data_IF_227138010843
#
_entry.id   IF_227138010843
#
_cell.length_a   1.000
_cell.length_b   1.000
_cell.length_c   1.000
_cell.angle_alpha   90.00
_cell.angle_beta   90.00
_cell.angle_gamma   90.00
#
_symmetry.space_group_name_H-M   'P 1'
#
loop_
_entity.id
_entity.type
_entity.pdbx_description
1 polymer ?
#
# COMPACT_ATOMS: atom_id res chain seq x y z
N UNK A 1 -2.42 -17.38 -14.68
CA UNK A 1 -2.25 -16.15 -14.02
C UNK A 1 -2.74 -15.17 -15.14
N UNK A 2 -3.74 -14.04 -14.59
CA UNK A 2 -3.67 -12.80 -15.80
C UNK A 2 -2.21 -11.83 -15.97
N UNK A 3 -2.06 -11.31 -17.01
CA UNK A 3 -0.66 -10.53 -17.43
C UNK A 3 -1.11 -9.15 -16.00
N UNK A 4 0.23 -9.25 -15.36
CA UNK A 4 0.25 -8.29 -14.04
C UNK A 4 -0.09 -8.84 -12.94
N UNK A 5 -0.64 -9.98 -12.74
CA UNK A 5 -1.62 -10.56 -11.10
C UNK A 5 -0.25 -10.94 -10.80
N UNK A 6 0.49 -11.80 -11.21
CA UNK A 6 1.51 -12.62 -10.54
C UNK A 6 2.87 -11.64 -9.86
N UNK A 7 3.13 -10.68 -10.30
CA UNK A 7 3.85 -9.13 -10.09
C UNK A 7 3.32 -8.91 -8.35
N UNK A 8 1.68 -8.43 -8.47
CA UNK A 8 0.77 -8.07 -7.60
C UNK A 8 0.97 -8.88 -6.80
N UNK A 9 1.17 -10.56 -6.55
CA UNK A 9 0.51 -11.18 -5.83
C UNK A 9 1.87 -11.71 -4.86
N UNK A 10 3.11 -11.73 -5.80
CA UNK A 10 4.40 -11.82 -5.37
C UNK A 10 5.47 -10.99 -4.65
N UNK A 11 4.56 -9.99 -5.27
CA UNK A 11 5.02 -8.44 -4.59
C UNK A 11 5.09 -8.46 -3.19
N UNK A 12 6.97 -8.08 -2.05
CA UNK A 12 6.62 -8.06 -0.84
C UNK A 12 7.74 -6.62 -0.59
N UNK A 13 6.52 -5.40 0.02
CA UNK A 13 7.02 -4.54 0.13
C UNK A 13 8.42 -4.48 1.60
N UNK A 14 8.58 -4.99 2.09
CA UNK A 14 9.52 -4.85 2.92
C UNK A 14 10.88 -5.46 2.28
N UNK A 15 10.70 -5.66 1.09
CA UNK A 15 12.24 -5.87 0.42
C UNK A 15 12.90 -4.31 0.73
N UNK A 16 14.31 -4.42 0.98
CA UNK A 16 14.81 -2.86 0.56
C UNK A 16 14.90 -2.39 0.12
N UNK A 17 14.93 -2.88 -1.55
CA UNK A 17 14.26 -1.80 -2.74
C UNK A 17 13.46 -1.29 -2.88
N UNK A 18 12.93 -1.55 -1.79
CA UNK A 18 11.23 -0.22 -1.89
C UNK A 18 11.36 0.51 -1.13
N UNK A 19 12.47 1.03 -0.58
CA UNK A 19 13.18 2.42 -0.02
C UNK A 19 14.16 2.85 -0.49
N UNK A 20 13.79 3.82 -0.08
CA UNK A 20 15.23 5.32 -0.32
C UNK A 20 15.71 5.34 0.95
N UNK A 21 16.83 5.65 1.14
CA UNK A 21 17.48 6.24 2.63
C UNK A 21 16.75 7.78 2.71
N UNK A 22 16.65 8.19 4.12
CA UNK A 22 16.28 8.96 4.44
C UNK A 22 17.33 9.93 4.75
N UNK A 23 17.45 11.34 3.48
CA UNK A 23 18.88 11.76 3.69
C UNK A 23 19.07 13.15 4.38
N UNK A 24 17.72 13.36 4.91
CA UNK A 24 17.54 14.23 5.56
C UNK A 24 17.15 14.32 6.94
N UNK A 25 18.13 15.79 7.75
CA UNK A 25 18.13 15.30 9.34
C UNK A 25 16.98 16.06 10.07
N UNK A 26 15.59 16.45 9.27
CA UNK A 26 14.59 17.08 9.83
C UNK A 26 13.44 16.30 9.91
N UNK A 27 12.62 17.22 11.13
CA UNK A 27 11.25 16.42 10.92
C UNK A 27 10.61 16.74 9.75
N UNK A 28 9.69 15.57 9.29
CA UNK A 28 9.06 16.52 8.18
C UNK A 28 8.22 15.71 7.66
N UNK A 29 7.05 16.03 7.07
CA UNK A 29 5.63 14.76 7.06
C UNK A 29 5.17 14.53 5.55
N UNK A 30 5.13 13.46 4.96
CA UNK A 30 4.89 13.22 3.95
C UNK A 30 3.20 13.00 4.29
N UNK A 31 2.49 13.14 3.12
CA UNK A 31 1.10 12.82 2.54
C UNK A 31 1.02 12.14 1.27
N UNK A 32 0.22 11.25 1.14
CA UNK A 32 0.51 10.30 -0.56
C UNK A 32 -1.54 10.24 -0.35
N UNK A 33 -1.73 10.15 -1.73
CA UNK A 33 -3.02 10.31 -2.06
C UNK A 33 -2.86 8.89 -2.74
N UNK A 34 -3.85 7.70 -2.51
CA UNK A 34 -4.00 6.78 -3.46
C UNK A 34 -5.47 6.61 -4.08
N UNK A 35 -6.04 7.14 -5.34
CA UNK A 35 -7.46 6.91 -5.17
C UNK A 35 -7.84 5.53 -5.95
N UNK A 36 -6.57 5.03 -6.02
CA UNK A 36 -6.99 3.39 -6.89
C UNK A 36 -7.15 2.52 -6.15
N UNK A 37 -7.35 2.76 -4.92
CA UNK A 37 -7.32 1.80 -4.37
C UNK A 37 -8.45 0.40 -4.56
N UNK A 38 -8.64 -0.92 -4.70
CA UNK A 38 -9.55 -1.73 -4.91
C UNK A 38 -9.38 -2.90 -3.92
N UNK A 39 -10.63 -3.32 -3.37
CA UNK A 39 -10.62 -4.67 -2.63
C UNK A 39 -12.09 -5.36 -3.10
N UNK A 40 -12.49 -6.96 -2.63
CA UNK A 40 -13.79 -7.61 -2.43
C UNK A 40 -13.99 -7.19 -1.40
N UNK A 41 -16.16 -7.16 -1.80
CA UNK A 41 -16.57 -6.68 -0.23
C UNK A 41 -16.53 -8.46 0.04
N UNK A 42 -16.18 -8.87 1.40
CA UNK A 42 -16.41 -9.81 1.61
C UNK A 42 -17.32 -10.98 1.75
N UNK A 43 -18.51 -10.24 1.56
CA UNK A 43 -20.11 -10.62 1.75
C UNK A 43 -20.28 -11.05 0.47
N UNK A 44 -20.13 -10.64 -0.63
CA UNK A 44 -20.30 -10.36 -2.24
C UNK A 44 -19.42 -10.18 -3.10
N UNK A 45 -18.79 -10.53 -2.75
CA UNK A 45 -17.42 -10.45 -3.94
C UNK A 45 -17.35 -9.12 -4.89
N UNK A 46 -18.29 -8.35 -4.01
CA UNK A 46 -18.57 -6.98 -5.39
C UNK A 46 -17.51 -6.22 -5.10
N UNK A 47 -16.52 -5.33 -5.96
CA UNK A 47 -15.38 -4.95 -5.71
C UNK A 47 -15.84 -3.84 -5.40
N UNK A 48 -15.21 -3.12 -4.08
CA UNK A 48 -15.23 -1.63 -3.16
C UNK A 48 -14.42 -0.83 -3.65
N UNK A 49 -13.84 -0.09 -4.08
CA UNK A 49 -13.28 1.25 -4.18
C UNK A 49 -13.19 2.61 -2.66
N UNK A 50 -12.07 2.77 -3.10
CA UNK A 50 -11.83 3.67 -1.95
C UNK A 50 -10.22 4.89 -2.33
N UNK A 51 -9.93 5.76 -1.51
CA UNK A 51 -8.28 6.43 -2.30
C UNK A 51 -8.09 6.42 -0.24
N UNK A 52 -7.17 5.78 -0.50
CA UNK A 52 -5.62 5.52 0.73
C UNK A 52 -5.64 6.81 0.97
N UNK A 53 -5.31 7.50 1.83
CA UNK A 53 -4.63 8.63 2.73
C UNK A 53 -3.52 8.29 3.60
N UNK A 54 -2.24 7.96 3.01
CA UNK A 54 -1.33 8.15 3.98
C UNK A 54 -0.85 9.14 4.61
N UNK A 55 -0.29 9.27 5.60
CA UNK A 55 0.24 10.50 6.76
C UNK A 55 1.44 9.60 6.96
N UNK A 56 3.02 10.35 7.12
CA UNK A 56 3.71 9.30 7.78
C UNK A 56 5.26 10.19 7.93
N UNK A 57 5.87 10.49 8.89
CA UNK A 57 7.51 11.10 9.45
C UNK A 57 8.13 10.14 9.24
N UNK A 58 8.99 10.18 8.17
CA UNK A 58 10.04 9.20 7.57
C UNK A 58 11.08 9.15 8.70
N UNK A 59 11.40 8.15 8.99
CA UNK A 59 12.84 8.25 10.04
C UNK A 59 14.27 7.69 9.47
N UNK A 60 14.31 6.57 9.32
CA UNK A 60 15.65 6.11 8.33
C UNK A 60 15.86 5.91 6.87
N UNK A 61 14.58 5.60 6.40
CA UNK A 61 13.90 5.41 5.31
C UNK A 61 12.85 6.05 4.84
N UNK A 62 12.73 5.89 3.06
CA UNK A 62 11.30 6.53 3.19
C UNK A 62 10.76 5.94 2.04
N UNK A 63 9.66 5.32 1.67
CA UNK A 63 9.19 4.14 0.96
C UNK A 63 9.18 5.20 -0.81
N UNK A 64 9.46 4.18 -1.82
CA UNK A 64 9.38 4.55 -3.02
C UNK A 64 8.00 4.33 -3.13
N UNK A 65 7.22 5.36 -4.23
CA UNK A 65 5.91 5.43 -4.40
C UNK A 65 5.62 4.99 -5.44
N UNK A 66 6.44 3.99 -6.58
CA UNK A 66 6.11 2.84 -7.47
C UNK A 66 5.75 1.31 -6.17
N UNK A 67 6.54 1.51 -5.28
CA UNK A 67 6.56 -0.05 -4.26
C UNK A 67 4.97 0.38 -3.58
N UNK A 68 4.92 1.55 -3.13
CA UNK A 68 3.84 1.43 -2.10
C UNK A 68 2.61 1.20 -3.53
N UNK A 69 2.68 2.00 -4.36
CA UNK A 69 1.36 1.67 -5.69
C UNK A 69 1.34 0.10 -5.78
N UNK A 70 2.01 -0.41 -6.11
CA UNK A 70 1.72 -2.14 -6.41
C UNK A 70 1.48 -2.55 -4.96
N UNK A 71 1.79 -2.47 -3.94
CA UNK A 71 1.20 -3.08 -2.38
C UNK A 71 0.28 -2.79 -2.68
N UNK A 72 -0.34 -1.31 -2.38
CA UNK A 72 -1.93 -1.39 -2.63
C UNK A 72 -2.48 -1.81 -3.80
N UNK A 73 -2.23 -1.74 -4.82
CA UNK A 73 -3.11 -2.55 -5.72
C UNK A 73 -2.92 -3.95 -5.51
N UNK A 74 -2.18 -4.67 -4.69
CA UNK A 74 -2.38 -5.92 -4.14
C UNK A 74 -3.19 -6.32 -3.86
N UNK A 75 -4.08 -5.68 -3.07
CA UNK A 75 -5.54 -5.47 -2.19
C UNK A 75 -6.90 -6.04 -3.15
N UNK A 76 -6.24 -5.40 -4.92
CA UNK A 76 -7.64 -5.73 -5.46
C UNK A 76 -8.26 -7.64 -5.85
N UNK A 77 -7.37 -8.43 -5.70
CA UNK A 77 -8.10 -9.73 -5.81
C UNK A 77 -8.38 -10.03 -4.25
N UNK A 78 -8.36 -9.27 -3.01
CA UNK A 78 -8.75 -9.81 -1.95
C UNK A 78 -10.44 -9.55 -1.50
N UNK A 79 -10.70 -10.62 -1.11
CA UNK A 79 -11.98 -10.18 -0.33
C UNK A 79 -11.85 -10.10 1.31
N UNK A 80 -11.58 -8.44 1.51
CA UNK A 80 -11.17 -7.64 2.72
C UNK A 80 -12.27 -6.87 2.77
N UNK A 81 -12.31 -6.13 4.15
CA UNK A 81 -13.36 -4.75 4.33
C UNK A 81 -12.24 -4.19 4.61
N UNK A 82 -12.81 -2.32 4.59
CA UNK A 82 -12.04 -1.53 4.21
C UNK A 82 -11.14 -1.32 5.49
N UNK A 83 -12.27 -1.35 6.56
CA UNK A 83 -11.41 -0.90 7.74
C UNK A 83 -10.40 -2.64 8.09
N UNK A 84 -10.39 -3.78 7.54
CA UNK A 84 -9.43 -4.63 7.78
C UNK A 84 -8.16 -4.02 6.99
N UNK A 85 -8.75 -3.79 6.33
CA UNK A 85 -7.52 -2.65 4.92
C UNK A 85 -6.61 -2.25 5.58
N UNK A 86 -7.59 -1.09 6.18
CA UNK A 86 -6.62 0.37 6.88
C UNK A 86 -5.88 -0.35 7.78
N UNK A 87 -6.56 -1.38 8.63
CA UNK A 87 -5.42 -1.62 9.84
C UNK A 87 -3.91 -2.59 8.96
N UNK A 88 -4.34 -3.55 8.14
CA UNK A 88 -3.42 -4.39 7.95
C UNK A 88 -2.26 -3.12 6.80
N UNK A 89 -3.07 -2.57 6.50
CA UNK A 89 -1.93 -1.49 5.51
C UNK A 89 -1.00 -0.57 6.65
N UNK A 90 -1.69 -0.02 8.13
CA UNK A 90 -1.05 0.28 8.66
C UNK A 90 0.21 -0.42 9.62
N UNK A 91 -0.44 -1.42 10.15
CA UNK A 91 0.66 -2.85 10.52
C UNK A 91 1.97 -3.02 9.56
N UNK A 92 1.27 -3.20 8.18
CA UNK A 92 2.92 -3.20 7.26
C UNK A 92 3.82 -2.37 7.20
N UNK A 93 3.08 -0.98 7.07
CA UNK A 93 3.86 -0.11 6.67
C UNK A 93 4.55 0.61 8.18
N UNK A 94 4.22 0.41 9.57
CA UNK A 94 4.29 1.01 10.08
C UNK A 94 6.13 0.39 11.04
#
# INVERSE_FOLDING_TARGET
MKYGEKEIVEFDINKEENFWPNDHDKNYIINIELPEFMAKCPRSGYPDFATIKLQYTPNKRVIELKALKIYINSFMFREISHENSANEIFDTLY
#
